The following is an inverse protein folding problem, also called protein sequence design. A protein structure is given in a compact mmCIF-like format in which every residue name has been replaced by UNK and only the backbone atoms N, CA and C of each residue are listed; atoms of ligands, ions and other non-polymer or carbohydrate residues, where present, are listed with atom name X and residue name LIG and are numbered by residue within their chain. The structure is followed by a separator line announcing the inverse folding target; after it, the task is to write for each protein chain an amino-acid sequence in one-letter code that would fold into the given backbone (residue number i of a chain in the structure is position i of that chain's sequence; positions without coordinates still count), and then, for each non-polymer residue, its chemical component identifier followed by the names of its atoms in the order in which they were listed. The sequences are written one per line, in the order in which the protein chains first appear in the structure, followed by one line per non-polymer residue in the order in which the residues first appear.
data_IF_677371994984
#
_entry.id   IF_677371994984
#
_cell.length_a   1.000
_cell.length_b   1.000
_cell.length_c   1.000
_cell.angle_alpha   90.00
_cell.angle_beta   90.00
_cell.angle_gamma   90.00
#
_symmetry.space_group_name_H-M   'P 1'
#
loop_
_entity.id
_entity.type
_entity.pdbx_description
1 polymer ?
#
# COMPACT_ATOMS: atom_id res chain seq x y z
N UNK A 1 26.97 4.30 11.42
CA UNK A 1 25.68 3.58 11.32
C UNK A 1 26.29 3.27 10.12
N UNK A 2 25.84 1.94 8.78
CA UNK A 2 26.14 1.95 7.56
C UNK A 2 24.62 2.12 6.91
N UNK A 3 24.50 3.26 6.42
CA UNK A 3 23.89 4.34 5.30
C UNK A 3 23.08 3.27 4.41
N UNK A 4 24.34 2.07 3.68
CA UNK A 4 23.75 0.84 2.86
C UNK A 4 22.45 -0.13 3.47
N UNK A 5 23.18 -0.28 4.93
CA UNK A 5 22.05 -1.66 5.75
C UNK A 5 20.86 -0.82 5.97
N UNK A 6 20.64 0.47 6.45
CA UNK A 6 19.47 1.47 6.84
C UNK A 6 18.73 1.20 5.42
N UNK A 7 19.12 2.08 4.29
CA UNK A 7 18.45 2.07 2.97
C UNK A 7 17.74 0.49 2.53
N UNK A 8 18.63 -0.69 2.47
CA UNK A 8 17.94 -1.42 2.32
C UNK A 8 16.89 -2.27 3.43
N UNK A 9 17.21 -1.87 4.62
CA UNK A 9 15.89 -2.16 5.55
C UNK A 9 14.73 -1.37 4.95
N UNK A 10 15.36 -0.08 5.11
CA UNK A 10 13.68 0.59 4.22
C UNK A 10 13.24 0.20 3.13
N UNK A 11 14.13 -0.24 2.06
CA UNK A 11 13.33 -0.74 0.83
C UNK A 11 12.60 -2.02 0.95
N UNK A 12 13.75 -2.77 2.08
CA UNK A 12 12.85 -4.47 1.96
C UNK A 12 11.67 -4.04 3.15
N UNK A 13 11.17 -3.10 3.94
CA UNK A 13 9.86 -3.06 4.70
C UNK A 13 8.96 -2.16 4.23
N UNK A 14 9.79 -1.44 3.23
CA UNK A 14 8.80 -0.44 2.34
C UNK A 14 8.14 -1.07 1.55
N UNK A 15 8.50 -2.33 0.97
CA UNK A 15 7.72 -3.28 -0.04
C UNK A 15 6.84 -4.50 0.53
N UNK A 16 7.61 -4.45 1.72
CA UNK A 16 6.94 -5.67 2.38
C UNK A 16 5.69 -5.04 2.73
N UNK A 17 5.64 -3.60 3.40
CA UNK A 17 4.03 -2.97 3.90
C UNK A 17 3.25 -2.80 2.77
N UNK A 18 3.79 -2.25 1.38
CA UNK A 18 3.47 -2.35 -0.09
C UNK A 18 2.70 -3.75 -0.56
N UNK A 19 3.28 -5.20 -0.41
CA UNK A 19 2.60 -6.37 -0.70
C UNK A 19 1.23 -6.89 0.46
N UNK A 20 1.57 -6.61 1.50
CA UNK A 20 0.66 -6.62 2.54
C UNK A 20 -0.68 -5.97 2.55
N UNK A 21 -0.74 -4.52 2.05
CA UNK A 21 -1.68 -3.52 1.41
C UNK A 21 -1.95 -4.26 0.67
N UNK A 22 -1.64 -4.74 -0.52
CA UNK A 22 -2.34 -5.68 -1.71
C UNK A 22 -3.07 -6.58 -1.48
N UNK A 23 -2.38 -7.88 -0.37
CA UNK A 23 -3.20 -8.57 0.15
C UNK A 23 -3.87 -8.15 0.86
N UNK A 24 -3.93 -7.32 1.50
CA UNK A 24 -5.41 -6.91 2.68
C UNK A 24 -6.18 -6.32 1.83
N UNK A 25 -6.29 -5.71 0.27
CA UNK A 25 -7.28 -4.97 -0.38
C UNK A 25 -7.58 -6.32 -0.73
N UNK A 26 -6.76 -7.19 -1.53
CA UNK A 26 -7.37 -8.08 -2.79
C UNK A 26 -8.33 -9.20 -1.31
N UNK A 27 -7.90 -9.55 -0.23
CA UNK A 27 -8.51 -10.59 0.78
C UNK A 27 -10.40 -9.26 0.60
N UNK A 28 -10.59 -8.14 0.92
CA UNK A 28 -11.68 -7.37 1.65
C UNK A 28 -12.29 -7.12 0.42
N UNK A 29 -11.81 -7.09 -0.47
CA UNK A 29 -12.80 -6.79 -1.68
C UNK A 29 -12.69 -8.35 -2.60
N UNK A 30 -12.08 -9.15 -2.65
CA UNK A 30 -12.59 -10.18 -2.93
C UNK A 30 -13.61 -11.29 -2.08
N UNK A 31 -13.80 -10.96 -0.89
CA UNK A 31 -14.84 -11.68 0.04
C UNK A 31 -16.03 -10.67 -0.54
N UNK A 32 -16.23 -9.37 -0.70
CA UNK A 32 -17.23 -9.00 -0.76
C UNK A 32 -17.84 -8.88 -2.69
N UNK A 33 -16.62 -8.91 -3.44
CA UNK A 33 -17.21 -9.61 -4.77
C UNK A 33 -17.63 -10.68 -4.81
N UNK A 34 -16.55 -11.72 -4.29
CA UNK A 34 -17.59 -13.03 -4.44
C UNK A 34 -19.18 -13.27 -3.94
N UNK A 35 -19.17 -12.20 -3.00
CA UNK A 35 -20.96 -11.80 -2.19
C UNK A 35 -21.71 -11.20 -2.55
N UNK A 36 -21.51 -10.42 -3.39
CA UNK A 36 -22.11 -9.08 -4.48
C UNK A 36 -21.97 -9.47 -6.16
N UNK A 37 -21.29 -10.41 -6.30
CA UNK A 37 -21.80 -10.97 -7.34
C UNK A 37 -20.90 -9.83 -8.85
N UNK A 38 -20.09 -9.18 -8.18
CA UNK A 38 -18.97 -8.09 -8.46
C UNK A 38 -18.06 -8.76 -9.54
N UNK A 39 -17.40 -7.49 -10.27
CA UNK A 39 -15.87 -7.44 -10.33
C UNK A 39 -14.77 -6.77 -9.33
N UNK A 40 -13.58 -7.48 -9.39
CA UNK A 40 -12.26 -7.16 -8.15
C UNK A 40 -11.58 -5.79 -9.36
N UNK A 41 -11.76 -5.99 -10.26
CA UNK A 41 -11.17 -4.99 -11.49
C UNK A 41 -12.21 -3.52 -10.87
N UNK A 42 -13.09 -3.44 -10.91
CA UNK A 42 -13.72 -2.16 -10.53
C UNK A 42 -13.51 -1.58 -8.76
N UNK A 43 -12.96 -2.37 -8.18
CA UNK A 43 -12.49 -2.14 -6.56
C UNK A 43 -11.18 -1.46 -6.73
N UNK A 44 -10.71 -2.03 -8.07
CA UNK A 44 -9.01 -1.71 -7.86
C UNK A 44 -8.67 0.64 -7.93
N UNK A 45 -9.85 1.15 -7.97
CA UNK A 45 -9.74 2.32 -7.79
C UNK A 45 -9.78 2.96 -5.76
N UNK A 46 -10.22 1.57 -5.24
CA UNK A 46 -10.25 1.44 -3.97
C UNK A 46 -9.11 1.34 -3.22
N UNK A 47 -8.14 0.60 -3.64
CA UNK A 47 -6.68 0.67 -3.66
C UNK A 47 -5.71 1.65 -3.09
N UNK A 48 -6.39 2.78 -3.72
CA UNK A 48 -5.37 3.75 -3.79
C UNK A 48 -6.39 5.38 -3.23
N UNK A 49 -7.81 5.07 -3.44
CA UNK A 49 -8.56 6.05 -3.33
C UNK A 49 -9.99 5.73 -2.43
N UNK A 50 -10.16 6.32 -1.68
CA UNK A 50 -11.69 6.25 -0.63
C UNK A 50 -13.01 6.47 -1.16
N UNK A 51 -13.02 7.29 -2.62
CA UNK A 51 -13.81 8.07 -3.51
C UNK A 51 -14.74 7.18 -3.69
N UNK A 52 -16.06 7.74 -3.67
CA UNK A 52 -17.67 6.88 -4.35
C UNK A 52 -17.59 5.28 -3.92
N UNK A 53 -17.87 4.66 -5.03
CA UNK A 53 -18.18 3.14 -4.24
C UNK A 53 -17.46 2.50 -3.00
N UNK A 54 -16.07 2.76 -3.03
CA UNK A 54 -15.47 2.20 -2.22
C UNK A 54 -15.46 2.95 -0.63
N UNK A 55 -15.91 4.54 -0.16
CA UNK A 55 -16.44 4.81 0.68
C UNK A 55 -17.92 4.42 1.32
N UNK A 56 -18.37 3.90 0.29
CA UNK A 56 -19.94 3.27 0.71
C UNK A 56 -19.50 1.48 1.59
N UNK A 57 -18.64 0.92 0.79
CA UNK A 57 -18.27 -0.53 0.97
C UNK A 57 -17.65 -0.49 2.31
N UNK A 58 -16.52 0.47 2.18
CA UNK A 58 -16.15 0.74 3.38
C UNK A 58 -16.56 1.15 5.06
N UNK A 59 -17.47 2.22 4.60
CA UNK A 59 -18.29 2.51 5.91
C UNK A 59 -19.79 1.59 6.54
N UNK A 60 -19.94 0.38 5.22
CA UNK A 60 -20.99 -0.97 5.01
C UNK A 60 -20.23 -1.72 6.63
N UNK A 61 -19.01 -1.99 5.78
CA UNK A 61 -18.11 -3.04 6.16
C UNK A 61 -17.57 -2.73 7.56
N UNK A 62 -17.83 -1.24 7.95
CA UNK A 62 -17.54 -0.76 9.60
C UNK A 62 -18.99 -0.75 10.14
N UNK A 63 -19.82 -0.97 9.90
CA UNK A 63 -21.29 -1.11 10.30
C UNK A 63 -21.41 -2.85 10.77
N UNK A 64 -20.52 -3.42 10.20
CA UNK A 64 -20.94 -5.03 10.36
C UNK A 64 -19.65 -5.48 10.91
N UNK A 65 -19.11 -4.61 11.60
CA UNK A 65 -18.10 -4.62 12.81
C UNK A 65 -16.79 -5.71 11.88
N UNK A 66 -16.03 -5.38 10.98
CA UNK A 66 -15.41 -5.81 9.60
C UNK A 66 -14.11 -4.95 9.57
N UNK A 67 -12.59 -4.72 9.71
CA UNK A 67 -12.11 -3.88 9.99
C UNK A 67 -11.83 -3.37 8.06
N UNK A 68 -12.53 -2.09 7.53
CA UNK A 68 -12.47 -1.59 6.13
C UNK A 68 -11.08 -1.70 5.81
N UNK A 69 -10.73 -2.06 4.73
CA UNK A 69 -9.27 -2.03 4.22
C UNK A 69 -8.73 -0.52 4.00
N UNK A 70 -7.86 0.25 3.76
CA UNK A 70 -7.94 1.54 4.04
C UNK A 70 -6.63 1.69 3.79
N UNK A 71 -6.94 2.68 2.50
CA UNK A 71 -5.99 3.45 1.21
C UNK A 71 -4.69 3.80 1.31
N UNK A 72 -5.23 4.24 2.60
CA UNK A 72 -3.80 4.93 3.60
C UNK A 72 -2.55 4.00 3.71
N UNK A 73 -2.77 2.74 3.79
CA UNK A 73 -1.70 1.84 4.32
C UNK A 73 -0.71 1.52 2.97
N UNK A 74 -1.22 1.51 1.74
CA UNK A 74 -0.90 1.39 0.22
C UNK A 74 -0.21 2.69 0.14
N UNK A 75 -0.44 3.65 0.47
CA UNK A 75 0.29 5.18 0.72
C UNK A 75 1.36 5.66 1.79
N UNK A 76 1.47 5.00 2.76
CA UNK A 76 2.18 4.43 3.73
C UNK A 76 3.50 3.89 2.87
N UNK A 77 3.45 2.33 2.42
CA UNK A 77 4.04 1.43 1.73
C UNK A 77 4.95 2.38 0.56
N UNK A 78 4.01 3.05 -0.48
CA UNK A 78 4.75 3.94 -1.15
C UNK A 78 5.65 4.98 -1.16
N UNK A 79 5.25 5.73 -0.29
CA UNK A 79 6.08 6.90 0.42
C UNK A 79 7.04 6.42 0.87
N UNK A 80 7.59 5.10 1.69
CA UNK A 80 8.31 4.66 2.87
C UNK A 80 9.18 4.26 1.82
N UNK A 81 8.87 3.31 0.47
CA UNK A 81 9.24 2.73 -0.77
C UNK A 81 10.36 4.22 -1.74
N UNK A 82 9.24 4.70 -1.19
CA UNK A 82 9.98 6.63 -2.06
C UNK A 82 11.17 6.95 -1.46
N UNK A 83 10.91 7.22 0.08
CA UNK A 83 11.95 7.78 0.76
C UNK A 83 13.33 6.89 0.31
N UNK A 84 13.58 5.53 0.47
CA UNK A 84 14.09 4.74 0.30
C UNK A 84 15.22 4.65 -0.88
N UNK A 85 14.27 4.69 -1.84
CA UNK A 85 14.65 4.89 -3.35
C UNK A 85 15.50 6.16 -3.83
N UNK A 86 15.36 7.24 -2.99
CA UNK A 86 15.39 8.55 -3.06
C UNK A 86 16.81 8.67 -2.26
N UNK A 87 16.61 8.17 -0.76
CA UNK A 87 17.98 7.64 -0.36
C UNK A 87 19.11 7.13 -1.17
N UNK A 88 18.79 6.01 -1.63
CA UNK A 88 19.92 5.02 -2.51
C UNK A 88 20.32 6.04 -3.98
N UNK A 89 19.47 6.71 -4.31
CA UNK A 89 20.11 7.18 -5.38
C UNK A 89 21.25 8.30 -4.96
N UNK A 90 20.74 9.08 -3.81
CA UNK A 90 21.58 10.56 -3.30
C UNK A 90 22.83 10.03 -2.67
N UNK A 91 22.89 8.47 -2.41
CA UNK A 91 23.94 8.28 -1.53
C UNK A 91 25.08 7.20 -2.91
N UNK A 92 24.36 7.03 -3.87
CA UNK A 92 25.28 6.47 -5.00
C UNK A 92 25.46 8.13 -5.93
N UNK A 93 24.92 9.45 -5.68
CA UNK A 93 25.58 10.41 -5.98
C UNK A 93 26.59 11.02 -5.92
N UNK A 94 27.03 10.70 -4.44
CA UNK A 94 28.27 11.19 -2.93
C UNK A 94 29.21 10.48 -3.74
N UNK A 95 28.95 8.83 -4.13
CA UNK A 95 30.14 8.18 -4.18
C UNK A 95 30.81 8.46 -5.55
N UNK A 96 30.31 9.19 -6.54
CA UNK A 96 30.23 9.17 -7.88
C UNK A 96 30.92 10.49 -8.38
N UNK A 97 30.97 10.78 -7.22
CA UNK A 97 31.68 12.62 -7.03
C UNK A 97 33.13 13.01 -6.56
N UNK A 98 33.44 11.42 -6.13
CA UNK A 98 35.08 11.32 -5.34
C UNK A 98 35.60 10.60 -6.63
#
# INVERSE_FOLDING_TARGET
MDTKKLTQILIRIGGAVTVAAFIWWAYFYGQITKEMGGNIGDAFGCLYSSSGPCGFISGFAQFGGVTPYNPVVFWIGVVMLGIGIILKLSTKEESASE
#
